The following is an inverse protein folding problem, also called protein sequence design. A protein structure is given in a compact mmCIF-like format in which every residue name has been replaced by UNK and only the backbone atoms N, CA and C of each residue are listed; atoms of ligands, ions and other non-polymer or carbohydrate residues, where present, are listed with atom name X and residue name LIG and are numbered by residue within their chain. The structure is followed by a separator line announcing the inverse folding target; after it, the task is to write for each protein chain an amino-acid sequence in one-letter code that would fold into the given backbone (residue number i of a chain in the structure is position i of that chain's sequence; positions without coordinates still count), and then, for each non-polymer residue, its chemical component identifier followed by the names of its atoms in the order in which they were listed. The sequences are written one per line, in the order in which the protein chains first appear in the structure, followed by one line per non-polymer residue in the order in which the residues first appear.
data_IF_170290481505
#
_entry.id   IF_170290481505
#
_cell.length_a   1.000
_cell.length_b   1.000
_cell.length_c   1.000
_cell.angle_alpha   90.00
_cell.angle_beta   90.00
_cell.angle_gamma   90.00
#
_symmetry.space_group_name_H-M   'P 1'
#
loop_
_entity.id
_entity.type
_entity.pdbx_description
1 polymer ?
#
# COMPACT_ATOMS: atom_id res chain seq x y z
N UNK A 1 13.11 25.16 2.48
CA UNK A 1 12.48 23.89 3.00
C UNK A 1 11.33 24.67 1.94
N UNK A 2 10.86 23.69 0.44
CA UNK A 2 10.05 23.87 -0.36
C UNK A 2 8.04 23.83 0.43
N UNK A 3 8.05 23.73 1.82
CA UNK A 3 7.06 24.07 2.15
C UNK A 3 5.95 22.17 1.72
N UNK A 4 6.41 21.24 1.54
CA UNK A 4 5.84 19.71 0.85
C UNK A 4 5.65 19.13 2.65
N UNK A 5 4.70 18.45 2.98
CA UNK A 5 4.78 18.32 4.70
C UNK A 5 4.28 16.77 4.68
N UNK A 6 4.57 16.43 3.27
CA UNK A 6 4.83 14.45 3.19
C UNK A 6 5.21 14.27 1.99
N UNK A 7 6.13 13.12 1.29
CA UNK A 7 6.02 12.42 0.12
C UNK A 7 5.82 11.30 0.14
N UNK A 8 5.88 10.68 -0.76
CA UNK A 8 4.92 9.39 -1.17
C UNK A 8 6.44 8.83 -2.63
N UNK A 9 7.07 7.75 -2.37
CA UNK A 9 8.04 7.42 -3.36
C UNK A 9 7.58 6.03 -3.81
N UNK A 10 7.34 6.20 -4.92
CA UNK A 10 7.52 4.71 -5.52
C UNK A 10 8.55 4.32 -6.81
N UNK A 11 9.42 3.45 -5.99
CA UNK A 11 10.79 2.96 -6.28
C UNK A 11 11.15 2.56 -7.66
N UNK A 12 10.59 3.18 -8.48
CA UNK A 12 10.79 2.65 -10.33
C UNK A 12 10.60 4.05 -10.90
N UNK A 13 11.45 4.33 -11.68
CA UNK A 13 11.36 5.11 -12.76
C UNK A 13 10.46 5.03 -13.41
N UNK A 14 10.10 6.44 -14.17
CA UNK A 14 9.21 6.26 -15.36
C UNK A 14 9.67 5.24 -16.71
N UNK A 15 10.70 4.54 -16.72
CA UNK A 15 10.83 3.92 -18.17
C UNK A 15 10.25 2.53 -17.37
N UNK A 16 10.77 2.25 -16.24
CA UNK A 16 10.19 0.60 -15.65
C UNK A 16 8.58 0.79 -15.55
N UNK A 17 7.82 1.90 -15.49
CA UNK A 17 6.63 1.65 -15.04
C UNK A 17 5.99 0.85 -14.13
N UNK A 18 5.56 -0.33 -14.85
CA UNK A 18 4.93 -1.60 -13.89
C UNK A 18 6.15 -2.91 -14.22
N UNK A 19 7.32 -2.65 -15.09
CA UNK A 19 7.73 -4.05 -15.04
C UNK A 19 8.77 -3.92 -13.50
N UNK A 20 9.68 -5.37 -13.63
CA UNK A 20 10.11 -5.83 -12.65
C UNK A 20 9.83 -5.08 -11.32
N UNK A 21 11.20 -5.41 -9.81
CA UNK A 21 10.53 -5.46 -8.71
C UNK A 21 11.00 -4.01 -8.15
N UNK A 22 9.73 -3.89 -7.44
CA UNK A 22 10.12 -2.38 -6.81
C UNK A 22 11.26 -2.42 -5.57
N UNK A 23 12.31 -1.02 -5.94
CA UNK A 23 13.71 -1.35 -5.11
C UNK A 23 13.70 -0.52 -3.60
N UNK A 24 12.88 -1.32 -3.05
CA UNK A 24 12.86 -0.10 -2.02
C UNK A 24 13.72 0.21 -0.77
N UNK A 25 15.10 0.10 -1.47
CA UNK A 25 16.26 0.61 -0.69
C UNK A 25 16.15 1.94 -0.94
N UNK A 26 15.48 2.09 -2.32
CA UNK A 26 15.48 3.95 -2.49
C UNK A 26 14.62 4.66 -1.49
N UNK A 27 13.57 3.91 -0.86
CA UNK A 27 12.88 4.36 -0.07
C UNK A 27 13.28 4.90 1.17
N UNK A 28 14.25 3.85 1.42
CA UNK A 28 14.66 3.96 3.40
C UNK A 28 15.99 5.50 2.45
N UNK A 29 16.82 5.44 1.74
CA UNK A 29 17.65 6.35 1.19
C UNK A 29 16.51 7.63 1.45
N UNK A 30 15.58 7.58 0.76
CA UNK A 30 14.71 8.56 0.64
C UNK A 30 14.71 8.92 1.95
N UNK A 31 14.30 8.16 3.05
CA UNK A 31 13.46 8.51 4.08
C UNK A 31 14.80 8.58 5.23
N UNK A 32 15.92 8.31 5.20
CA UNK A 32 17.10 9.01 5.86
C UNK A 32 17.46 10.29 5.62
N UNK A 33 17.25 11.09 4.12
CA UNK A 33 17.79 12.02 3.86
C UNK A 33 16.97 13.15 4.07
N UNK A 34 15.69 12.87 4.51
CA UNK A 34 14.59 14.15 4.29
C UNK A 34 14.27 14.02 5.87
N UNK A 35 13.89 15.04 6.23
CA UNK A 35 13.14 15.50 7.49
C UNK A 35 11.87 15.35 7.60
N UNK A 36 10.82 15.29 6.57
CA UNK A 36 8.96 15.06 6.50
C UNK A 36 9.11 13.77 6.46
N UNK A 37 7.86 13.28 6.71
CA UNK A 37 6.97 12.11 6.37
C UNK A 37 7.27 11.62 5.14
N UNK A 38 7.63 9.96 5.09
CA UNK A 38 7.89 9.38 3.47
C UNK A 38 6.50 8.36 3.78
N UNK A 39 6.08 8.10 2.99
CA UNK A 39 5.18 6.94 2.44
C UNK A 39 5.78 5.98 1.28
N UNK A 40 5.77 4.74 1.94
CA UNK A 40 6.31 3.94 0.86
C UNK A 40 5.24 3.26 -0.01
N UNK A 41 5.96 2.99 -0.89
CA UNK A 41 5.18 2.54 -2.16
C UNK A 41 5.11 1.78 -3.12
N UNK A 42 5.07 1.04 -3.66
CA UNK A 42 5.15 0.23 -4.68
C UNK A 42 4.80 -1.47 -4.17
N UNK A 43 4.96 -2.32 -4.75
CA UNK A 43 4.74 -4.02 -5.01
C UNK A 43 3.88 -4.46 -3.31
N UNK A 44 3.40 -3.51 -2.86
CA UNK A 44 2.16 -4.42 -1.94
C UNK A 44 1.06 -4.78 -1.99
N UNK A 45 1.21 -6.42 -1.90
CA UNK A 45 0.42 -7.08 -2.95
C UNK A 45 -0.73 -7.76 -1.30
N UNK A 46 -0.15 -7.55 0.06
CA UNK A 46 -0.31 -8.30 1.34
C UNK A 46 -0.31 -7.52 2.34
N UNK A 47 -0.87 -8.07 3.75
CA UNK A 47 -0.37 -7.00 4.84
C UNK A 47 0.89 -7.50 5.08
N UNK A 48 1.85 -8.57 5.03
CA UNK A 48 2.87 -8.90 5.37
C UNK A 48 3.71 -8.52 3.94
N UNK A 49 4.17 -7.75 3.31
CA UNK A 49 4.24 -6.87 2.38
C UNK A 49 4.34 -5.69 2.74
N UNK A 50 3.51 -5.20 3.43
CA UNK A 50 3.16 -3.76 4.07
C UNK A 50 4.26 -3.96 5.52
N UNK A 51 3.98 -5.06 5.89
CA UNK A 51 5.21 -5.39 6.98
C UNK A 51 6.33 -5.20 6.89
N UNK A 52 6.72 -5.92 5.74
CA UNK A 52 8.28 -5.52 5.54
C UNK A 52 8.68 -4.68 4.79
N UNK A 53 7.79 -3.86 3.99
CA UNK A 53 8.04 -1.82 3.99
C UNK A 53 8.45 -1.61 4.74
N UNK A 54 7.72 -1.48 6.19
CA UNK A 54 8.05 -0.56 6.72
C UNK A 54 9.46 -1.02 7.87
N UNK A 55 9.62 -2.32 8.08
CA UNK A 55 11.14 -2.78 8.55
C UNK A 55 12.14 -2.57 7.60
N UNK A 56 11.69 -2.97 6.46
CA UNK A 56 13.41 -2.08 5.37
C UNK A 56 13.42 -0.94 5.09
N UNK A 57 12.22 -0.42 5.01
CA UNK A 57 12.54 0.89 4.97
C UNK A 57 12.49 2.11 5.92
N UNK A 58 12.12 1.94 6.63
CA UNK A 58 11.83 2.82 8.18
C UNK A 58 10.52 4.03 7.60
N UNK A 59 9.86 3.55 6.69
CA UNK A 59 9.07 4.92 6.35
C UNK A 59 8.10 4.68 6.98
N UNK A 60 6.97 5.76 7.11
CA UNK A 60 6.49 6.73 8.24
C UNK A 60 4.87 5.92 7.82
N UNK A 61 4.31 5.73 6.88
CA UNK A 61 3.06 5.21 6.18
C UNK A 61 3.30 4.40 4.85
N UNK A 62 2.23 3.72 4.26
CA UNK A 62 2.38 2.80 3.12
C UNK A 62 1.12 3.18 2.19
N UNK A 63 1.47 3.10 0.77
CA UNK A 63 0.22 3.68 -0.10
C UNK A 63 0.31 2.07 -0.96
N UNK A 64 -0.88 1.64 -1.03
CA UNK A 64 -1.26 0.38 -1.46
C UNK A 64 -2.29 0.98 -2.94
N UNK A 65 -1.32 0.38 -3.83
CA UNK A 65 -2.28 0.24 -5.53
C UNK A 65 -2.85 -0.60 -6.00
N UNK A 66 -2.42 -1.22 -6.88
CA UNK A 66 -2.97 -2.67 -7.65
C UNK A 66 -3.21 -3.74 -6.57
N UNK A 67 -2.39 -3.68 -5.47
CA UNK A 67 -3.25 -4.64 -3.75
C UNK A 67 -4.35 -4.55 -3.79
N UNK A 68 -4.85 -3.22 -3.94
CA UNK A 68 -6.56 -3.17 -3.70
C UNK A 68 -7.49 -3.35 -4.28
N UNK A 69 -6.85 -3.58 -5.97
CA UNK A 69 -8.21 -3.88 -7.13
C UNK A 69 -9.24 -5.24 -6.55
N UNK A 70 -10.16 -5.14 -6.35
CA UNK A 70 -11.13 -6.08 -6.18
C UNK A 70 -10.50 -6.89 -4.69
N UNK A 71 -10.03 -6.03 -3.97
CA UNK A 71 -9.60 -6.50 -2.50
C UNK A 71 -9.32 -5.31 -1.81
N UNK A 72 -10.58 -4.73 -1.25
CA UNK A 72 -10.37 -3.95 -0.34
C UNK A 72 -9.91 -4.26 1.44
N UNK A 73 -9.91 -5.22 1.75
CA UNK A 73 -9.80 -6.18 3.04
C UNK A 73 -8.65 -5.48 3.41
N UNK A 74 -7.50 -5.65 2.33
CA UNK A 74 -6.16 -5.47 2.45
C UNK A 74 -5.98 -4.40 3.75
N UNK A 75 -6.30 -3.41 3.96
CA UNK A 75 -6.25 -2.32 4.34
C UNK A 75 -7.16 -2.76 5.66
N UNK A 76 -7.61 -3.33 6.02
CA UNK A 76 -8.16 -3.77 7.42
C UNK A 76 -7.04 -4.70 7.87
N UNK A 77 -6.46 -5.74 6.92
CA UNK A 77 -5.79 -6.67 7.20
C UNK A 77 -4.18 -6.24 7.71
N UNK A 78 -3.42 -4.91 6.97
CA UNK A 78 -2.77 -4.14 7.26
C UNK A 78 -2.83 -3.62 9.03
N UNK A 79 -3.71 -3.15 8.89
CA UNK A 79 -4.07 -2.69 10.22
C UNK A 79 -3.87 -3.65 11.30
N UNK A 80 -4.64 -4.76 11.03
CA UNK A 80 -4.56 -6.03 11.80
C UNK A 80 -2.77 -6.04 12.33
N UNK A 81 -2.58 -6.79 11.71
CA UNK A 81 -1.31 -7.22 11.15
C UNK A 81 0.27 -5.62 11.96
N UNK A 82 0.05 -4.59 12.04
CA UNK A 82 0.35 -3.47 12.77
C UNK A 82 -0.33 -3.63 13.98
N UNK A 83 -1.32 -4.11 14.56
CA UNK A 83 -2.10 -4.33 15.70
C UNK A 83 -1.35 -5.58 16.50
N UNK A 84 -0.40 -6.21 15.75
CA UNK A 84 0.21 -7.22 15.99
C UNK A 84 -1.30 -8.78 16.34
N UNK A 85 -2.18 -8.49 15.38
CA UNK A 85 -3.64 -9.19 15.46
C UNK A 85 -3.48 -10.18 14.33
N UNK A 86 -3.79 -11.58 14.39
CA UNK A 86 -4.15 -12.06 12.97
C UNK A 86 -5.20 -11.40 12.29
N UNK A 87 -4.94 -11.53 10.87
CA UNK A 87 -5.77 -10.87 10.06
C UNK A 87 -7.44 -11.55 9.51
N UNK A 88 -8.04 -11.17 9.70
CA UNK A 88 -9.43 -11.71 8.86
C UNK A 88 -9.07 -11.99 7.48
N UNK A 89 -9.44 -13.46 7.02
CA UNK A 89 -9.77 -13.88 5.40
C UNK A 89 -11.53 -13.35 5.00
N UNK A 90 -11.71 -12.37 4.19
CA UNK A 90 -13.29 -12.54 3.73
C UNK A 90 -13.34 -13.57 3.38
N UNK A 91 -14.90 -13.72 3.52
CA UNK A 91 -15.40 -15.36 2.97
C UNK A 91 -15.61 -15.04 1.61
N UNK A 92 -16.10 -16.18 0.65
CA UNK A 92 -16.61 -16.17 -0.24
C UNK A 92 -17.73 -15.28 -1.11
N UNK A 93 -18.71 -15.07 0.23
CA UNK A 93 -20.13 -14.29 0.26
C UNK A 93 -19.82 -12.72 0.04
N UNK A 94 -19.14 -12.15 1.60
CA UNK A 94 -18.21 -11.34 1.19
C UNK A 94 -17.37 -10.36 0.01
N UNK A 95 -16.71 -11.10 -0.31
CA UNK A 95 -16.17 -10.90 -1.72
C UNK A 95 -17.16 -10.63 -2.80
N UNK A 96 -18.33 -11.44 -3.11
CA UNK A 96 -19.47 -11.50 -4.15
C UNK A 96 -20.38 -10.38 -3.62
N UNK A 97 -20.39 -9.90 -2.85
CA UNK A 97 -21.35 -8.77 -2.13
C UNK A 97 -20.79 -7.28 -2.76
N UNK A 98 -19.19 -7.65 -1.82
CA UNK A 98 -18.44 -6.16 -2.69
C UNK A 98 -18.29 -6.05 -4.14
N UNK A 99 -18.60 -6.91 -4.83
CA UNK A 99 -18.45 -6.96 -6.34
C UNK A 99 -19.84 -6.36 -6.81
N UNK A 100 -20.91 -6.65 -6.19
CA UNK A 100 -21.87 -6.22 -6.31
C UNK A 100 -22.24 -5.14 -6.30
N UNK A 101 -22.08 -4.71 -4.89
CA UNK A 101 -22.18 -3.25 -4.43
C UNK A 101 -21.10 -2.47 -4.99
N UNK A 102 -19.81 -2.66 -5.69
CA UNK A 102 -19.02 -1.87 -6.89
C UNK A 102 -19.86 -1.71 -8.04
N UNK A 103 -20.25 -2.74 -8.66
CA UNK A 103 -21.47 -2.79 -9.55
C UNK A 103 -22.26 -1.82 -9.37
N UNK A 104 -23.01 -1.85 -8.65
CA UNK A 104 -24.16 -1.18 -8.26
C UNK A 104 -24.03 0.83 -7.92
N UNK A 105 -22.83 0.60 -7.25
CA UNK A 105 -22.45 1.83 -7.38
C UNK A 105 -21.60 2.88 -8.74
N UNK A 106 -21.32 2.15 -9.65
CA UNK A 106 -21.13 2.36 -11.01
C UNK A 106 -22.18 2.69 -11.95
N UNK A 107 -23.14 1.78 -11.59
CA UNK A 107 -24.68 2.01 -12.37
C UNK A 107 -25.81 3.44 -11.86
N UNK A 108 -24.73 3.65 -11.03
CA UNK A 108 -25.58 5.25 -10.35
C UNK A 108 -24.89 6.56 -10.92
N UNK A 109 -23.72 6.38 -11.32
CA UNK A 109 -23.14 7.46 -11.84
C UNK A 109 -23.71 8.09 -13.48
#
# INVERSE_FOLDING_TARGET
SEGAQWISVHPRTRKQGFRGVARWEIIREVKEAVGIPVVGNGDIRSADDALRMFEQTGCDSVMVGRGSFGYPWIFEQIKSKLAGQEPRLPTTRERVEMALENMATELQE
#
